data_IF_860592264454
#
_entry.id   IF_860592264454
#
_cell.length_a   1.000
_cell.length_b   1.000
_cell.length_c   1.000
_cell.angle_alpha   90.00
_cell.angle_beta   90.00
_cell.angle_gamma   90.00
#
_symmetry.space_group_name_H-M   'P 1'
#
loop_
_entity.id
_entity.type
_entity.pdbx_description
1 polymer ?
#
# COMPACT_ATOMS: atom_id res chain seq x y z
N UNK A 1 38.65 -21.09 29.69
CA UNK A 1 40.04 -21.32 28.94
C UNK A 1 40.33 -22.79 28.32
N UNK A 2 40.33 -22.74 27.12
CA UNK A 2 41.08 -23.63 26.23
C UNK A 2 42.35 -24.93 26.65
N UNK A 3 42.30 -25.77 26.70
CA UNK A 3 43.56 -26.17 27.18
C UNK A 3 44.74 -25.94 25.91
N UNK A 4 46.14 -26.59 26.06
CA UNK A 4 46.73 -26.07 24.95
C UNK A 4 46.81 -26.68 23.66
N UNK A 5 46.04 -27.90 23.61
CA UNK A 5 45.80 -28.61 22.43
C UNK A 5 44.73 -27.83 22.05
N UNK A 6 43.55 -27.62 22.60
CA UNK A 6 42.45 -27.20 22.46
C UNK A 6 42.66 -25.40 21.34
N UNK A 7 43.93 -24.98 21.87
CA UNK A 7 44.58 -23.54 21.12
C UNK A 7 44.48 -24.07 19.93
N UNK A 8 45.81 -25.12 19.72
CA UNK A 8 46.45 -25.55 18.72
C UNK A 8 45.09 -26.13 17.79
N UNK A 9 44.16 -26.82 17.88
CA UNK A 9 43.06 -27.13 17.38
C UNK A 9 42.55 -25.69 16.77
N UNK A 10 41.66 -24.86 17.15
CA UNK A 10 41.19 -23.74 17.04
C UNK A 10 42.33 -22.79 15.98
N UNK A 11 43.13 -22.99 16.43
CA UNK A 11 44.30 -22.00 14.94
C UNK A 11 44.15 -22.64 14.04
N UNK A 12 43.71 -24.26 14.31
CA UNK A 12 43.90 -24.98 12.16
C UNK A 12 42.49 -24.85 12.12
N UNK A 13 41.63 -24.73 12.64
CA UNK A 13 40.47 -24.86 12.32
C UNK A 13 39.67 -23.61 11.61
N UNK A 14 40.13 -22.42 12.29
CA UNK A 14 39.84 -21.34 11.90
C UNK A 14 39.52 -20.71 10.27
N UNK A 15 40.70 -21.16 9.74
CA UNK A 15 41.02 -21.13 8.54
C UNK A 15 40.00 -21.87 7.61
N UNK A 16 39.83 -23.45 8.23
CA UNK A 16 38.83 -24.13 7.38
C UNK A 16 37.44 -23.28 7.53
N UNK A 17 37.21 -22.55 8.88
CA UNK A 17 36.07 -22.15 8.65
C UNK A 17 35.62 -20.92 7.94
N UNK A 18 36.83 -20.04 8.04
CA UNK A 18 36.54 -18.51 6.92
C UNK A 18 36.30 -19.37 5.45
N UNK A 19 37.28 -20.27 5.34
CA UNK A 19 37.18 -20.71 3.86
C UNK A 19 35.78 -21.17 3.68
N UNK A 20 35.37 -21.64 4.34
CA UNK A 20 33.66 -22.51 4.31
C UNK A 20 32.64 -21.31 4.36
N UNK A 21 32.71 -20.42 4.86
CA UNK A 21 31.85 -19.25 4.82
C UNK A 21 32.34 -18.71 3.92
N UNK A 22 33.58 -17.99 3.39
CA UNK A 22 33.58 -17.45 1.95
C UNK A 22 32.69 -18.44 0.51
N UNK A 23 33.12 -20.00 1.01
CA UNK A 23 32.61 -20.34 -0.16
C UNK A 23 31.26 -20.25 -0.27
N UNK A 24 30.32 -20.36 0.97
CA UNK A 24 29.00 -20.30 1.11
C UNK A 24 28.42 -18.99 0.40
N UNK A 25 29.22 -17.80 1.00
CA UNK A 25 29.45 -16.67 0.55
C UNK A 25 28.67 -16.26 -1.10
N UNK A 26 30.20 -17.10 -1.58
CA UNK A 26 30.24 -17.03 -2.75
C UNK A 26 29.15 -17.97 -3.79
N UNK A 27 28.73 -19.24 -3.03
CA UNK A 27 27.69 -19.74 -3.93
C UNK A 27 26.19 -18.91 -3.49
N UNK A 28 26.10 -18.62 -2.37
CA UNK A 28 24.42 -17.57 -2.45
C UNK A 28 24.99 -16.69 -3.26
N UNK A 29 25.67 -16.14 -3.92
CA UNK A 29 25.89 -14.96 -4.76
C UNK A 29 25.96 -15.42 -5.75
N UNK A 30 26.18 -16.54 -6.09
CA UNK A 30 25.86 -17.72 -7.48
C UNK A 30 24.80 -18.33 -7.77
N UNK A 31 23.80 -18.42 -6.73
CA UNK A 31 22.64 -18.56 -6.86
C UNK A 31 22.08 -17.45 -6.86
N UNK A 32 22.17 -16.64 -7.79
CA UNK A 32 20.87 -15.05 -8.01
C UNK A 32 19.49 -16.03 -7.16
N UNK A 33 19.29 -15.21 -6.31
CA UNK A 33 17.99 -15.10 -5.85
C UNK A 33 16.78 -14.98 -6.71
N UNK A 34 15.76 -15.75 -7.11
CA UNK A 34 14.41 -14.73 -7.92
C UNK A 34 14.02 -13.62 -7.54
N UNK A 35 13.95 -12.83 -8.44
CA UNK A 35 13.72 -11.34 -7.83
C UNK A 35 12.22 -11.63 -6.82
N UNK A 36 12.16 -10.58 -5.68
CA UNK A 36 11.18 -10.60 -5.21
C UNK A 36 10.00 -9.31 -5.65
N UNK A 37 8.88 -9.99 -6.37
CA UNK A 37 8.15 -9.30 -7.67
C UNK A 37 6.95 -8.85 -6.65
N UNK A 38 7.39 -7.31 -6.38
CA UNK A 38 6.21 -6.43 -5.35
C UNK A 38 5.63 -5.59 -6.53
N UNK A 39 4.01 -5.86 -6.29
CA UNK A 39 3.07 -5.06 -7.21
C UNK A 39 2.60 -3.94 -6.39
N UNK A 40 2.49 -2.56 -6.95
CA UNK A 40 2.09 -1.67 -6.27
C UNK A 40 0.53 -0.77 -6.86
N UNK A 41 0.13 -0.81 -6.12
CA UNK A 41 -1.34 0.25 -6.86
C UNK A 41 -1.13 1.52 -6.76
N UNK A 42 -1.76 1.71 -8.32
CA UNK A 42 -1.63 2.88 -8.73
C UNK A 42 -2.69 3.94 -8.14
N UNK A 43 -2.98 3.48 -7.22
CA UNK A 43 -4.07 4.20 -5.89
C UNK A 43 -3.71 4.50 -4.92
N UNK A 44 -2.12 3.81 -4.56
CA UNK A 44 -1.56 4.42 -3.73
C UNK A 44 -0.75 5.14 -4.41
N UNK A 45 -0.80 6.65 -4.54
CA UNK A 45 0.05 7.47 -5.23
C UNK A 45 1.54 7.42 -4.11
N UNK A 46 2.29 8.24 -4.41
CA UNK A 46 3.86 7.80 -3.59
C UNK A 46 3.27 8.96 -2.71
N UNK A 47 2.38 10.14 -2.49
CA UNK A 47 2.10 11.18 -1.86
C UNK A 47 1.33 10.14 0.08
N UNK A 48 1.01 8.99 -1.12
CA UNK A 48 0.00 8.31 0.46
C UNK A 48 0.86 7.33 1.32
N UNK A 49 1.82 7.29 1.13
CA UNK A 49 3.15 6.02 1.83
C UNK A 49 4.40 7.13 1.68
N UNK A 50 4.33 8.48 2.55
CA UNK A 50 6.30 8.96 2.24
C UNK A 50 6.82 7.68 2.58
N UNK A 51 6.66 7.21 3.70
CA UNK A 51 7.72 5.95 3.89
C UNK A 51 7.98 4.80 3.25
N UNK A 52 7.23 4.43 1.73
CA UNK A 52 7.54 3.88 1.03
C UNK A 52 8.85 3.52 0.42
N UNK A 53 8.88 4.63 0.08
CA UNK A 53 10.51 5.21 -0.39
C UNK A 53 11.58 4.28 0.50
N UNK A 54 11.50 4.85 1.68
CA UNK A 54 12.51 4.57 2.38
C UNK A 54 12.42 3.01 2.83
N UNK A 55 11.88 2.83 2.71
CA UNK A 55 10.82 1.34 3.44
C UNK A 55 11.80 0.29 2.58
N UNK A 56 11.71 1.05 1.07
CA UNK A 56 11.94 -0.21 -0.49
C UNK A 56 13.74 0.26 -0.22
N UNK A 57 14.27 1.40 0.40
CA UNK A 57 15.75 1.49 0.08
C UNK A 57 16.07 0.71 1.48
N UNK A 58 15.24 0.67 2.36
CA UNK A 58 15.97 -0.25 3.76
C UNK A 58 16.13 -1.64 3.18
N UNK A 59 15.08 -2.35 2.66
CA UNK A 59 14.82 -3.33 2.17
C UNK A 59 16.14 -4.20 1.58
N UNK A 60 16.82 -2.75 0.29
CA UNK A 60 17.39 -2.85 -0.62
C UNK A 60 18.89 -3.79 0.11
N UNK A 61 19.23 -2.44 0.79
CA UNK A 61 20.18 -2.71 1.92
C UNK A 61 20.47 -3.58 2.96
N UNK A 62 19.34 -3.61 3.23
CA UNK A 62 19.25 -5.60 4.66
C UNK A 62 19.29 -6.64 3.64
N UNK A 63 18.89 -6.67 2.52
CA UNK A 63 18.65 -7.84 1.24
C UNK A 63 19.45 -7.78 0.05
N UNK A 64 20.76 -7.05 0.07
CA UNK A 64 21.17 -6.97 -1.35
C UNK A 64 21.28 -8.18 -1.92
N UNK A 65 21.34 -9.21 -1.73
CA UNK A 65 21.54 -10.78 -2.28
C UNK A 65 20.19 -10.97 -2.94
N UNK A 66 18.78 -10.24 -2.66
CA UNK A 66 17.27 -10.13 -3.22
C UNK A 66 16.92 -9.19 -4.28
N UNK A 67 17.07 -9.20 -5.28
CA UNK A 67 16.54 -8.58 -6.28
C UNK A 67 14.91 -7.65 -6.19
N UNK A 68 14.82 -6.80 -6.46
CA UNK A 68 13.35 -5.96 -5.84
C UNK A 68 13.08 -5.70 -7.58
N UNK A 69 11.62 -6.14 -8.06
CA UNK A 69 11.45 -5.91 -9.03
C UNK A 69 9.68 -5.07 -8.35
N UNK A 70 9.86 -4.16 -9.12
CA UNK A 70 8.46 -3.21 -8.69
C UNK A 70 7.49 -2.72 -9.67
N UNK A 71 6.49 -3.47 -9.48
CA UNK A 71 5.21 -2.92 -10.89
C UNK A 71 3.90 -2.34 -10.53
N UNK A 72 3.84 -0.90 -11.16
CA UNK A 72 2.53 -0.42 -10.62
C UNK A 72 1.79 -0.99 -11.72
N UNK A 73 0.22 -1.43 -10.71
CA UNK A 73 -0.75 -2.20 -11.37
C UNK A 73 -2.09 -1.29 -10.77
N UNK A 74 -3.39 -1.50 -11.26
CA UNK A 74 -4.75 -0.94 -11.49
C UNK A 74 -5.01 -2.07 -9.59
N UNK A 75 -5.37 -1.32 -9.21
CA UNK A 75 -5.68 -1.95 -7.10
C UNK A 75 -6.56 -3.42 -7.47
N UNK A 76 -7.06 -3.60 -8.32
CA UNK A 76 -8.09 -5.02 -8.28
C UNK A 76 -7.28 -6.00 -8.98
N UNK A 77 -6.10 -5.57 -9.81
CA UNK A 77 -4.78 -6.54 -10.72
C UNK A 77 -4.29 -7.45 -9.97
N UNK A 78 -3.52 -6.39 -8.83
CA UNK A 78 -2.64 -6.92 -7.54
C UNK A 78 -3.10 -8.29 -7.10
N UNK A 79 -4.55 -7.97 -6.27
CA UNK A 79 -4.44 -9.70 -5.83
C UNK A 79 -5.01 -10.58 -7.22
N UNK A 80 -5.10 -10.58 -7.83
CA UNK A 80 -5.48 -11.62 -9.34
C UNK A 80 -3.74 -12.04 -9.58
N UNK A 81 -2.72 -11.44 -9.81
CA UNK A 81 -1.53 -11.87 -9.83
C UNK A 81 -0.97 -12.28 -8.54
N UNK A 82 -0.95 -11.99 -7.46
CA UNK A 82 -0.76 -12.98 -6.10
C UNK A 82 -1.24 -14.21 -6.27
N UNK A 83 -2.83 -14.25 -6.48
CA UNK A 83 -3.37 -15.26 -6.55
C UNK A 83 -2.34 -16.33 -7.89
N UNK A 84 -2.29 -15.42 -8.98
CA UNK A 84 -1.82 -16.75 -9.86
C UNK A 84 0.02 -17.16 -9.56
N UNK A 85 0.28 -16.31 -8.82
CA UNK A 85 1.70 -16.04 -8.58
C UNK A 85 3.00 -15.47 -9.18
N UNK A 86 2.27 -14.55 -9.85
CA UNK A 86 2.69 -13.56 -11.02
C UNK A 86 4.00 -12.57 -9.90
N UNK A 87 3.26 -12.21 -9.15
CA UNK A 87 3.75 -11.07 -7.96
C UNK A 87 3.90 -12.21 -6.36
N UNK A 88 4.76 -11.49 -5.70
CA UNK A 88 5.03 -12.17 -4.46
C UNK A 88 4.39 -11.33 -3.17
N UNK A 89 4.56 -10.65 -3.69
CA UNK A 89 3.48 -9.35 -2.53
C UNK A 89 2.99 -8.30 -3.04
N UNK A 90 1.96 -7.62 -2.72
CA UNK A 90 1.27 -6.33 -3.25
C UNK A 90 1.27 -5.75 -2.36
N UNK A 91 1.13 -4.18 -2.41
CA UNK A 91 0.22 -2.90 -1.72
C UNK A 91 -0.88 -2.36 -1.96
N UNK A 92 -1.58 -2.76 -1.85
CA UNK A 92 -3.05 -2.09 -2.37
C UNK A 92 -3.92 -1.67 -1.11
N UNK A 93 -5.11 -0.65 -1.68
CA UNK A 93 -6.27 -0.37 -0.97
C UNK A 93 -6.88 -1.08 -0.68
N UNK A 94 -7.07 -1.70 0.61
CA UNK A 94 -8.09 -2.49 1.32
C UNK A 94 -9.28 -2.12 1.69
N UNK A 95 -10.13 -2.28 0.14
CA UNK A 95 -11.41 -1.72 0.10
C UNK A 95 -12.50 -2.63 0.34
N UNK A 96 -11.98 -3.55 0.74
CA UNK A 96 -13.20 -4.75 1.39
C UNK A 96 -13.10 -6.21 0.39
N UNK A 97 -12.69 -6.25 -0.99
CA UNK A 97 -12.80 -6.60 -1.75
C UNK A 97 -11.36 -8.05 -2.29
N UNK A 98 -10.37 -7.82 -1.35
CA UNK A 98 -9.36 -8.60 -1.41
C UNK A 98 -9.45 -9.69 -1.00
N UNK A 99 -9.18 -11.17 -1.56
CA UNK A 99 -9.78 -12.26 -1.85
C UNK A 99 -9.41 -13.33 -0.66
N UNK A 100 -10.17 -14.10 0.17
CA UNK A 100 -10.08 -14.27 1.41
C UNK A 100 -8.95 -15.19 1.86
N UNK A 101 -7.87 -15.32 0.63
CA UNK A 101 -7.03 -16.45 0.29
C UNK A 101 -5.86 -15.95 0.59
N UNK A 102 -5.97 -14.65 0.65
CA UNK A 102 -4.33 -14.17 0.66
C UNK A 102 -4.27 -13.56 1.87
N UNK A 103 -3.31 -13.53 2.70
CA UNK A 103 -2.50 -13.02 3.59
C UNK A 103 -2.52 -11.60 3.75
N UNK A 104 -3.11 -10.85 4.42
CA UNK A 104 -3.13 -9.30 4.35
C UNK A 104 -2.64 -8.96 5.67
N UNK A 105 -1.82 -8.01 5.81
CA UNK A 105 -1.58 -7.18 6.62
C UNK A 105 -1.56 -4.89 6.79
N UNK A 106 -2.34 -5.30 7.31
CA UNK A 106 -3.22 -3.71 7.55
C UNK A 106 -1.40 -2.99 7.86
N UNK A 107 -1.43 -1.66 6.81
CA UNK A 107 -0.14 -1.30 7.46
C UNK A 107 -0.35 0.36 8.16
N UNK A 108 -1.49 0.82 7.72
CA UNK A 108 -2.62 2.17 7.77
C UNK A 108 -4.10 2.14 7.84
N UNK A 109 -4.25 3.38 8.20
CA UNK A 109 -6.04 2.93 8.42
C UNK A 109 -6.36 4.71 7.57
N UNK A 110 -6.90 4.66 7.08
CA UNK A 110 -6.67 6.19 6.26
C UNK A 110 -8.82 6.39 6.42
N UNK A 111 -9.29 7.83 6.65
CA UNK A 111 -10.30 8.16 7.11
C UNK A 111 -10.81 8.94 5.32
N UNK A 112 -12.12 8.59 4.99
CA UNK A 112 -12.52 9.03 3.51
C UNK A 112 -12.72 11.19 4.08
N UNK A 113 -12.12 11.84 3.32
CA UNK A 113 -12.03 13.39 3.01
C UNK A 113 -13.13 13.59 2.34
N UNK A 114 -13.74 14.71 2.46
CA UNK A 114 -15.05 15.08 1.57
C UNK A 114 -13.73 16.71 0.97
N UNK A 115 -13.45 16.77 -0.32
CA UNK A 115 -13.36 17.66 -0.86
C UNK A 115 -14.52 19.04 -1.22
N UNK A 116 -14.30 20.02 -0.50
CA UNK A 116 -15.70 20.99 -0.69
C UNK A 116 -15.22 22.33 -1.31
N UNK A 117 -16.15 22.56 -1.88
CA UNK A 117 -15.78 24.11 -3.24
C UNK A 117 -15.80 24.83 -1.57
N UNK A 118 -15.53 26.33 -1.55
CA UNK A 118 -16.10 27.65 -1.14
C UNK A 118 -17.11 27.97 -0.95
N UNK A 119 -17.92 27.64 -1.91
CA UNK A 119 -19.17 27.98 -1.79
C UNK A 119 -20.57 26.84 -1.99
N UNK A 120 -19.57 26.33 -0.89
CA UNK A 120 -20.78 24.49 -0.27
C UNK A 120 -20.86 24.90 1.13
N UNK A 121 -22.44 25.07 1.55
CA UNK A 121 -22.84 24.45 2.65
C UNK A 121 -21.58 23.67 3.60
N UNK A 122 -20.95 22.73 3.00
CA UNK A 122 -19.48 22.23 4.19
C UNK A 122 -18.67 23.21 3.79
N UNK A 123 -18.45 23.99 3.31
CA UNK A 123 -17.11 24.95 3.71
C UNK A 123 -17.20 25.30 5.18
N UNK A 124 -15.77 24.78 5.65
CA UNK A 124 -15.11 25.09 6.91
C UNK A 124 -15.86 24.09 7.93
N UNK A 125 -16.60 22.85 7.59
CA UNK A 125 -16.67 21.60 8.85
C UNK A 125 -15.60 20.94 8.81
N UNK A 126 -15.16 20.48 9.63
CA UNK A 126 -14.34 19.84 10.22
C UNK A 126 -14.55 18.17 9.80
N UNK A 127 -16.17 17.70 10.31
CA UNK A 127 -16.76 16.83 9.90
C UNK A 127 -18.15 17.03 9.47
N UNK A 128 -18.19 15.95 8.43
CA UNK A 128 -19.68 15.70 7.71
C UNK A 128 -20.10 14.28 8.05
N UNK A 129 -21.10 14.20 8.66
CA UNK A 129 -22.11 12.04 8.31
C UNK A 129 -22.30 12.09 7.23
N UNK A 130 -22.87 11.34 6.92
CA UNK A 130 -23.24 10.61 5.89
C UNK A 130 -24.31 10.63 5.29
N UNK A 131 -25.27 10.83 6.68
CA UNK A 131 -26.55 11.78 6.15
C UNK A 131 -26.87 13.03 5.69
N UNK A 132 -25.68 13.68 6.23
CA UNK A 132 -25.55 15.09 5.86
C UNK A 132 -25.74 15.14 4.05
N UNK A 133 -25.11 14.45 3.22
CA UNK A 133 -24.85 14.20 2.69
C UNK A 133 -26.24 13.63 1.33
N UNK A 134 -27.40 13.57 1.79
CA UNK A 134 -28.43 13.09 0.88
C UNK A 134 -28.62 13.78 0.01
N UNK A 135 -28.93 13.39 -1.26
CA UNK A 135 -29.28 14.31 -2.41
C UNK A 135 -28.48 15.05 -2.51
N UNK A 136 -26.66 15.01 -1.78
CA UNK A 136 -26.07 15.85 -2.71
C UNK A 136 -25.40 15.16 -3.89
N UNK A 137 -24.41 15.87 -4.91
CA UNK A 137 -23.78 15.51 -5.85
C UNK A 137 -22.62 15.22 -5.15
N UNK A 138 -21.72 13.83 -5.07
CA UNK A 138 -20.55 13.47 -5.07
C UNK A 138 -19.72 12.87 -6.22
N UNK A 139 -18.50 13.55 -6.60
CA UNK A 139 -17.31 13.65 -7.80
C UNK A 139 -16.66 12.25 -6.70
N UNK A 140 -16.78 10.78 -7.50
CA UNK A 140 -15.48 9.74 -7.59
C UNK A 140 -14.95 9.33 -7.94
N UNK A 141 -13.71 9.44 -7.57
CA UNK A 141 -12.51 9.42 -8.58
C UNK A 141 -12.82 8.15 -9.40
N UNK A 142 -12.60 7.86 -10.30
CA UNK A 142 -12.40 6.39 -11.24
C UNK A 142 -12.02 5.09 -10.16
N UNK A 143 -12.32 4.45 -9.37
CA UNK A 143 -12.69 3.73 -8.20
C UNK A 143 -13.20 2.54 -8.84
N UNK A 144 -12.72 1.08 -8.92
CA UNK A 144 -13.24 -0.16 -8.89
C UNK A 144 -14.88 0.49 -8.14
N UNK A 145 -16.12 -0.04 -8.68
CA UNK A 145 -17.54 -0.21 -7.71
C UNK A 145 -17.16 -0.84 -5.97
N UNK A 146 -16.20 -2.09 -6.23
CA UNK A 146 -16.22 -2.80 -5.14
C UNK A 146 -15.49 -1.69 -4.29
N UNK A 147 -14.65 -1.10 -4.81
CA UNK A 147 -13.39 -0.37 -3.61
C UNK A 147 -14.24 1.07 -3.48
N UNK A 148 -15.65 1.34 -3.44
CA UNK A 148 -16.79 2.13 -2.99
C UNK A 148 -17.40 1.60 -1.68
N UNK A 149 -17.53 -0.05 -1.84
CA UNK A 149 -18.09 -0.51 -1.18
C UNK A 149 -18.33 -0.05 0.55
N UNK A 150 -17.62 -0.13 1.16
CA UNK A 150 -17.77 0.45 2.79
C UNK A 150 -17.80 2.06 2.25
N UNK A 151 -18.05 3.03 1.42
CA UNK A 151 -18.77 3.94 1.54
C UNK A 151 -20.54 4.02 1.48
N UNK A 152 -20.48 2.93 0.11
CA UNK A 152 -21.89 2.71 0.05
C UNK A 152 -22.49 2.49 1.35
N UNK A 153 -21.85 1.19 2.45
CA UNK A 153 -22.75 0.59 3.30
C UNK A 153 -22.94 2.10 4.54
N UNK A 154 -21.63 3.05 4.63
CA UNK A 154 -21.75 3.98 5.14
C UNK A 154 -23.45 5.19 5.18
N UNK A 155 -23.25 5.17 3.76
CA UNK A 155 -24.44 5.77 3.15
C UNK A 155 -25.98 5.25 3.62
N UNK A 156 -26.17 3.54 3.48
CA UNK A 156 -27.07 2.84 3.20
C UNK A 156 -27.36 2.85 5.03
N UNK A 157 -26.47 2.81 6.00
CA UNK A 157 -26.71 2.89 7.32
C UNK A 157 -27.27 4.36 7.89
N UNK A 158 -26.67 5.05 7.02
CA UNK A 158 -27.42 6.64 7.23
C UNK A 158 -28.37 6.97 6.53
N UNK A 159 -29.31 5.95 5.55
CA UNK A 159 -30.55 6.03 4.99
C UNK A 159 -30.09 7.52 4.12
N UNK A 160 -29.23 7.33 3.37
CA UNK A 160 -28.42 8.50 2.51
C UNK A 160 -28.07 7.86 0.98
N UNK A 161 -28.56 8.94 0.27
CA UNK A 161 -28.63 8.64 -1.23
C UNK A 161 -28.18 9.66 -1.47
N UNK A 162 -26.87 9.78 -1.74
CA UNK A 162 -26.40 11.36 -2.75
C UNK A 162 -26.04 10.35 -4.07
N UNK A 163 -25.90 11.24 -5.02
CA UNK A 163 -25.90 11.01 -6.50
C UNK A 163 -24.21 10.80 -6.84
N UNK A 164 -23.80 9.46 -7.10
CA UNK A 164 -22.46 9.50 -6.88
C UNK A 164 -22.08 9.84 -8.42
N UNK A 165 -21.40 10.56 -9.29
CA UNK A 165 -20.32 10.87 -10.17
C UNK A 165 -19.32 10.61 -10.26
N UNK A 166 -18.92 9.40 -11.14
CA UNK A 166 -17.52 8.57 -10.95
C UNK A 166 -16.92 9.61 -12.31
N UNK A 167 -15.42 10.18 -11.89
CA UNK A 167 -14.58 10.67 -13.07
C UNK A 167 -13.30 9.95 -13.28
N UNK A 168 -13.28 10.10 -14.39
CA UNK A 168 -11.81 9.04 -15.25
C UNK A 168 -11.10 9.54 -14.75
N UNK A 169 -10.91 11.15 -14.58
CA UNK A 169 -9.76 11.29 -14.11
C UNK A 169 -9.33 12.29 -13.34
N UNK A 170 -8.62 12.47 -11.86
CA UNK A 170 -8.02 12.87 -11.09
C UNK A 170 -8.74 14.31 -11.00
N UNK A 171 -7.79 14.96 -12.36
CA UNK A 171 -8.15 16.26 -12.42
C UNK A 171 -9.26 16.31 -12.84
N UNK A 172 -10.52 15.88 -13.26
CA UNK A 172 -11.51 16.28 -13.72
C UNK A 172 -12.21 16.43 -12.14
N UNK A 173 -12.66 15.79 -11.33
CA UNK A 173 -12.70 15.80 -9.58
C UNK A 173 -12.30 17.01 -9.38
N UNK A 174 -11.29 17.30 -9.60
CA UNK A 174 -10.36 18.60 -8.66
C UNK A 174 -11.22 19.99 -9.70
N UNK A 175 -11.42 20.11 -10.56
CA UNK A 175 -11.57 20.97 -11.78
C UNK A 175 -13.22 21.26 -11.45
N UNK A 176 -14.12 20.47 -11.19
CA UNK A 176 -15.34 20.24 -10.86
C UNK A 176 -15.63 20.49 -9.06
N UNK A 177 -15.28 19.90 -8.40
CA UNK A 177 -14.66 20.52 -6.95
C UNK A 177 -14.67 21.47 -7.13
N UNK A 178 -14.49 22.42 -7.98
CA UNK A 178 -15.01 24.06 -7.84
C UNK A 178 -16.07 24.33 -7.82
N UNK A 179 -17.44 23.94 -8.57
CA UNK A 179 -18.60 23.84 -8.70
C UNK A 179 -19.24 23.20 -8.16
N UNK A 180 -18.84 22.19 -7.85
CA UNK A 180 -19.90 21.16 -6.83
C UNK A 180 -19.36 20.41 -5.94
N UNK A 181 -20.08 20.31 -5.06
CA UNK A 181 -19.75 18.94 -3.82
C UNK A 181 -18.90 17.67 -4.52
N UNK A 182 -17.28 17.47 -3.71
CA UNK A 182 -17.01 16.48 -4.49
C UNK A 182 -16.25 15.75 -3.19
N UNK A 183 -16.41 14.17 -3.97
CA UNK A 183 -16.09 12.93 -2.95
C UNK A 183 -14.57 13.29 -2.90
N UNK A 184 -13.50 13.46 -2.67
CA UNK A 184 -12.61 12.64 -2.83
C UNK A 184 -11.55 11.86 -2.10
N UNK A 185 -11.41 10.58 -2.38
CA UNK A 185 -11.20 9.76 -1.28
C UNK A 185 -9.93 10.11 -0.90
N UNK A 186 -9.57 11.10 -0.65
CA UNK A 186 -7.85 11.66 -0.91
C UNK A 186 -7.20 12.98 -0.18
N UNK A 187 -7.63 12.20 1.05
CA UNK A 187 -6.87 12.58 2.60
C UNK A 187 -6.91 12.11 3.40
N UNK A 188 -5.67 11.05 4.03
CA UNK A 188 -5.58 10.39 4.88
C UNK A 188 -4.47 10.99 5.70
N UNK A 189 -5.16 11.08 7.00
CA UNK A 189 -4.65 11.38 8.17
C UNK A 189 -3.96 10.00 8.39
N UNK A 190 -2.99 9.55 8.20
CA UNK A 190 -2.26 8.46 9.15
C UNK A 190 -2.35 9.01 10.41
N UNK A 191 -2.95 8.05 11.27
CA UNK A 191 -2.76 7.80 12.92
C UNK A 191 -1.66 7.38 12.87
N UNK A 192 -0.71 8.15 12.79
CA UNK A 192 0.85 7.45 13.39
C UNK A 192 0.74 7.29 14.82
N UNK A 193 -0.17 6.47 15.46
CA UNK A 193 0.58 6.95 17.03
C UNK A 193 1.43 5.90 17.01
N UNK A 194 2.92 6.06 17.36
CA UNK A 194 3.94 5.87 17.56
C UNK A 194 4.47 4.76 18.53
#
# INVERSE_FOLDING_TARGET
ALTEKGERFRAQAAPVVEQFDAMCAQAYQDIQAPPLRLGISVALVPDYLPPLGDALEAFRQRYPGIPLEVSSLANDEVPAQLQSGALDAGLVMDLGSCAAVLARTALTKHTAALLVSRRSRFWQRQAISPAELDGETLFVPGFDPDALRPLWQAFLDADAHPKLEIGEKFYQVLYQTQEQNCLALNRFESDTQA
#
